data_IF_574878191357
#
_entry.id   IF_574878191357
#
_cell.length_a   1.000
_cell.length_b   1.000
_cell.length_c   1.000
_cell.angle_alpha   90.00
_cell.angle_beta   90.00
_cell.angle_gamma   90.00
#
_symmetry.space_group_name_H-M   'P 1'
#
loop_
_entity.id
_entity.type
_entity.pdbx_description
1 polymer ?
#
# COMPACT_ATOMS: atom_id res chain seq x y z
N UNK A 1 -2.20 -48.59 -19.45
CA UNK A 1 -3.00 -47.42 -19.53
C UNK A 1 -4.00 -46.70 -18.43
N UNK A 2 -4.99 -47.76 -17.88
CA UNK A 2 -5.43 -47.34 -16.75
C UNK A 2 -4.79 -46.34 -15.72
N UNK A 3 -3.80 -47.17 -14.73
CA UNK A 3 -2.48 -46.72 -14.70
C UNK A 3 -2.03 -45.15 -14.90
N UNK A 4 -1.97 -44.72 -16.09
CA UNK A 4 -1.02 -43.40 -16.83
C UNK A 4 -2.73 -42.54 -17.28
N UNK A 5 -3.55 -42.94 -17.30
CA UNK A 5 -5.01 -42.38 -16.59
C UNK A 5 -5.16 -41.50 -15.68
N UNK A 6 -5.06 -42.51 -14.55
CA UNK A 6 -5.10 -42.25 -13.41
C UNK A 6 -4.49 -40.93 -12.49
N UNK A 7 -2.94 -41.59 -13.19
CA UNK A 7 -1.88 -40.21 -12.37
C UNK A 7 -2.20 -39.17 -13.29
N UNK A 8 -2.61 -39.18 -14.56
CA UNK A 8 -2.50 -37.70 -15.43
C UNK A 8 -4.21 -37.09 -15.09
N UNK A 9 -5.00 -37.61 -14.10
CA UNK A 9 -6.19 -37.20 -13.76
C UNK A 9 -5.57 -36.21 -12.60
N UNK A 10 -5.11 -37.19 -12.10
CA UNK A 10 -5.22 -36.87 -10.55
C UNK A 10 -3.73 -35.31 -10.33
N UNK A 11 -2.55 -35.19 -11.30
CA UNK A 11 -1.78 -34.62 -11.56
C UNK A 11 -2.95 -33.12 -12.32
N UNK A 12 -4.43 -33.61 -12.70
CA UNK A 12 -4.67 -32.39 -13.47
C UNK A 12 -6.08 -31.58 -12.08
N UNK A 13 -6.07 -32.42 -11.67
CA UNK A 13 -6.83 -32.38 -10.11
C UNK A 13 -6.12 -31.91 -9.22
N UNK A 14 -4.82 -32.06 -8.46
CA UNK A 14 -3.60 -31.26 -7.63
C UNK A 14 -3.33 -29.83 -8.64
N UNK A 15 -3.13 -29.50 -9.77
CA UNK A 15 -3.16 -28.20 -10.19
C UNK A 15 -4.23 -27.57 -10.26
N UNK A 16 -5.32 -27.70 -10.53
CA UNK A 16 -6.78 -27.35 -10.37
C UNK A 16 -6.85 -26.75 -8.85
N UNK A 17 -6.80 -27.49 -8.06
CA UNK A 17 -6.67 -27.41 -6.80
C UNK A 17 -5.71 -26.62 -6.07
N UNK A 18 -4.33 -26.35 -6.34
CA UNK A 18 -3.46 -25.13 -6.15
C UNK A 18 -4.13 -24.35 -6.90
N UNK A 19 -3.84 -24.07 -8.50
CA UNK A 19 -4.73 -22.92 -8.82
C UNK A 19 -5.73 -22.16 -8.41
N UNK A 20 -6.71 -22.95 -7.22
CA UNK A 20 -8.10 -22.60 -7.25
C UNK A 20 -7.68 -21.56 -5.59
N UNK A 21 -6.43 -22.13 -5.19
CA UNK A 21 -6.39 -22.10 -3.73
C UNK A 21 -5.25 -20.82 -3.70
N UNK A 22 -4.13 -20.44 -5.08
CA UNK A 22 -3.52 -19.60 -4.91
C UNK A 22 -4.51 -18.13 -5.60
N UNK A 23 -5.70 -18.74 -6.80
CA UNK A 23 -6.25 -17.18 -7.08
C UNK A 23 -7.18 -17.06 -5.92
N UNK A 24 -7.56 -17.53 -4.60
CA UNK A 24 -8.56 -17.15 -3.83
C UNK A 24 -8.18 -15.66 -3.39
N UNK A 25 -9.31 -14.75 -3.19
CA UNK A 25 -9.00 -13.45 -3.25
C UNK A 25 -8.43 -12.88 -1.47
N UNK A 26 -8.24 -13.88 -0.53
CA UNK A 26 -7.86 -13.63 1.03
C UNK A 26 -9.09 -13.20 1.74
N UNK A 27 -9.08 -13.06 3.02
CA UNK A 27 -9.71 -12.53 3.72
C UNK A 27 -9.41 -10.82 4.08
N UNK A 28 -10.49 -10.23 4.81
CA UNK A 28 -10.12 -8.98 5.99
C UNK A 28 -9.17 -9.42 7.13
N UNK A 29 -8.28 -8.76 7.30
CA UNK A 29 -7.51 -8.97 8.03
C UNK A 29 -7.51 -7.71 8.77
N UNK A 30 -8.05 -7.01 10.53
CA UNK A 30 -7.97 -6.14 10.75
C UNK A 30 -7.00 -5.88 11.97
N UNK A 31 -5.71 -4.74 11.68
CA UNK A 31 -5.28 -5.13 12.80
C UNK A 31 -5.76 -4.46 14.27
N UNK A 32 -5.00 -5.01 15.20
CA UNK A 32 -5.58 -4.40 16.73
C UNK A 32 -4.47 -3.34 17.13
N UNK A 33 -4.78 -2.14 17.66
CA UNK A 33 -4.43 -1.23 18.85
C UNK A 33 -4.27 -1.45 19.95
N UNK A 34 -3.66 -0.65 20.79
CA UNK A 34 -4.26 -1.13 21.99
C UNK A 34 -3.87 0.24 23.31
N UNK A 35 -5.30 0.49 23.63
CA UNK A 35 -5.66 1.86 24.05
C UNK A 35 -6.23 2.86 22.94
N UNK A 36 -6.20 4.38 23.02
CA UNK A 36 -6.05 5.58 22.31
C UNK A 36 -5.25 6.41 22.66
N UNK A 37 -4.94 7.27 21.64
CA UNK A 37 -4.18 8.75 21.28
C UNK A 37 -5.31 9.68 21.14
N UNK A 38 -4.65 10.87 21.74
CA UNK A 38 -5.68 12.21 21.71
C UNK A 38 -4.51 12.69 21.26
N UNK A 39 -5.15 13.24 19.92
CA UNK A 39 -4.57 14.05 18.74
C UNK A 39 -5.29 15.58 18.57
N UNK A 40 -4.93 16.50 18.28
CA UNK A 40 -6.21 17.90 17.86
C UNK A 40 -6.94 17.31 17.02
N UNK A 41 -6.88 16.59 16.20
CA UNK A 41 -7.62 16.51 14.92
C UNK A 41 -9.01 15.08 16.14
N UNK A 42 -8.62 14.66 16.65
CA UNK A 42 -9.36 13.73 17.78
C UNK A 42 -8.77 12.13 18.21
N UNK A 43 -9.71 11.60 18.87
CA UNK A 43 -9.41 10.30 19.54
C UNK A 43 -9.11 9.16 19.04
N UNK A 44 -7.74 8.65 18.64
CA UNK A 44 -7.81 7.28 17.69
C UNK A 44 -7.16 6.59 18.51
N UNK A 45 -7.46 5.41 17.86
CA UNK A 45 -6.43 4.08 17.97
C UNK A 45 -5.52 3.99 18.32
N UNK A 46 -4.35 3.58 19.19
CA UNK A 46 -3.45 3.96 19.45
C UNK A 46 -2.72 2.88 18.67
N UNK A 47 -1.75 2.33 18.12
CA UNK A 47 -1.08 1.29 17.65
C UNK A 47 0.63 1.13 18.31
N UNK A 48 0.84 0.42 19.36
CA UNK A 48 2.28 0.95 19.42
C UNK A 48 3.11 -0.27 18.32
N UNK A 49 3.96 0.25 18.25
CA UNK A 49 4.59 -0.52 17.03
C UNK A 49 5.55 -1.09 17.65
N UNK A 50 5.65 -2.66 16.81
CA UNK A 50 6.45 -3.76 17.27
C UNK A 50 8.29 -3.06 17.62
N UNK A 51 8.72 -3.52 18.13
CA UNK A 51 10.12 -3.26 18.49
C UNK A 51 11.23 -3.33 16.87
N UNK A 52 10.71 -4.17 15.95
CA UNK A 52 12.02 -3.84 14.60
C UNK A 52 11.08 -2.78 13.62
N UNK A 53 10.25 -2.30 13.70
CA UNK A 53 9.95 -0.85 13.49
C UNK A 53 9.58 0.33 14.40
N UNK A 54 9.71 -0.10 15.77
CA UNK A 54 10.02 1.40 16.23
C UNK A 54 11.75 1.77 16.34
N UNK A 55 12.41 0.72 16.39
CA UNK A 55 13.43 1.07 16.44
C UNK A 55 14.08 2.07 14.90
N UNK A 56 13.52 2.03 14.15
CA UNK A 56 12.76 2.69 12.59
C UNK A 56 13.11 4.26 12.46
N UNK A 57 12.36 4.60 13.59
CA UNK A 57 12.32 5.97 13.87
C UNK A 57 12.13 6.66 15.33
N UNK A 58 12.30 7.81 15.71
CA UNK A 58 12.23 7.86 16.83
C UNK A 58 11.17 8.18 17.98
N UNK A 59 11.50 8.13 19.13
CA UNK A 59 10.25 7.98 20.28
C UNK A 59 9.24 9.20 19.79
N UNK A 60 9.07 10.49 18.96
CA UNK A 60 8.52 11.06 19.18
C UNK A 60 7.43 11.14 18.06
N UNK A 61 7.46 9.69 17.20
CA UNK A 61 6.22 9.07 16.44
C UNK A 61 5.53 8.93 16.98
N UNK A 62 4.18 9.05 16.34
CA UNK A 62 2.40 8.69 16.43
C UNK A 62 2.70 7.55 15.73
N UNK A 63 1.62 6.69 16.26
CA UNK A 63 1.42 5.55 15.70
C UNK A 63 -0.07 4.98 15.83
N UNK A 64 -0.64 5.62 15.07
CA UNK A 64 -2.65 5.18 15.56
C UNK A 64 -3.37 4.73 14.20
N UNK A 65 -4.18 4.45 13.93
CA UNK A 65 -5.38 3.88 12.90
C UNK A 65 -6.58 5.16 13.12
N UNK A 66 -6.44 4.98 11.56
CA UNK A 66 -8.05 6.31 11.37
C UNK A 66 -9.02 4.72 10.86
N UNK A 67 -9.69 4.54 11.62
CA UNK A 67 -11.13 3.64 10.70
C UNK A 67 -11.49 4.14 9.61
N UNK A 68 -11.63 3.66 8.60
CA UNK A 68 -12.19 4.31 7.02
C UNK A 68 -13.34 3.70 6.50
N UNK A 69 -13.94 2.33 6.78
CA UNK A 69 -14.81 1.94 7.31
C UNK A 69 -14.58 0.77 8.35
N UNK A 70 -16.36 0.08 8.55
CA UNK A 70 -16.12 -0.74 9.51
C UNK A 70 -15.74 -1.69 9.44
N UNK A 71 -14.36 -2.37 10.20
CA UNK A 71 -13.06 -3.12 10.26
C UNK A 71 -12.08 -2.86 9.35
N UNK A 72 -11.86 -1.75 8.77
CA UNK A 72 -11.01 -1.55 7.78
C UNK A 72 -10.02 0.05 8.22
N UNK A 73 -8.85 -0.49 8.37
CA UNK A 73 -8.34 0.93 9.30
C UNK A 73 -7.07 1.37 8.48
N UNK A 74 -6.42 2.33 8.35
CA UNK A 74 -5.20 2.61 7.66
C UNK A 74 -4.25 3.07 8.94
N UNK A 75 -3.11 2.92 8.47
CA UNK A 75 -2.45 3.17 9.83
C UNK A 75 -1.65 4.32 9.71
N UNK A 76 -1.34 5.00 10.41
CA UNK A 76 -0.92 6.47 10.31
C UNK A 76 0.62 6.45 11.81
N UNK A 77 1.47 6.86 10.48
CA UNK A 77 2.78 7.58 11.28
C UNK A 77 2.85 8.70 11.39
N UNK A 78 3.03 9.88 12.63
CA UNK A 78 2.96 10.97 12.54
C UNK A 78 3.79 11.61 12.97
N UNK A 79 4.68 13.01 13.00
CA UNK A 79 5.49 13.49 13.61
C UNK A 79 5.29 14.95 13.34
N UNK A 80 5.95 15.77 14.55
CA UNK A 80 6.27 17.15 14.40
C UNK A 80 4.81 17.97 14.79
N UNK A 81 4.54 19.16 14.27
CA UNK A 81 3.40 20.08 14.69
C UNK A 81 3.69 20.86 13.63
N UNK A 82 2.10 21.76 13.38
CA UNK A 82 2.00 22.98 12.76
C UNK A 82 1.47 22.84 10.97
N UNK A 83 1.94 23.39 10.29
CA UNK A 83 1.56 23.33 9.12
C UNK A 83 1.48 21.52 8.42
N UNK A 84 0.48 20.77 8.35
CA UNK A 84 0.28 19.54 7.79
C UNK A 84 0.85 19.48 6.49
N UNK A 85 1.49 18.35 6.61
CA UNK A 85 2.76 17.67 4.98
C UNK A 85 2.05 16.36 4.80
N UNK A 86 1.49 15.71 4.24
CA UNK A 86 0.86 14.38 4.14
C UNK A 86 2.00 13.86 2.92
N UNK A 87 2.66 12.75 3.31
CA UNK A 87 3.34 11.97 2.31
C UNK A 87 2.73 10.54 2.18
N UNK A 88 2.65 10.32 1.31
CA UNK A 88 2.02 8.95 0.05
C UNK A 88 2.75 7.84 -0.59
N UNK A 89 3.14 7.09 0.21
CA UNK A 89 4.09 5.89 -0.53
C UNK A 89 3.02 5.19 -1.66
N UNK A 90 3.93 4.72 -2.38
CA UNK A 90 3.41 3.73 -3.47
C UNK A 90 3.79 1.95 -3.14
N UNK A 91 3.82 1.20 -3.61
CA UNK A 91 3.54 -0.12 -3.31
C UNK A 91 5.16 -1.29 -3.77
N UNK A 92 5.42 -1.64 -2.89
CA UNK A 92 4.94 -2.42 -1.67
C UNK A 92 5.35 -1.67 -0.20
N UNK A 93 5.92 -1.03 -0.13
CA UNK A 93 6.59 0.07 0.93
C UNK A 93 5.11 0.26 1.82
N UNK A 94 5.48 1.11 2.78
CA UNK A 94 4.47 1.99 3.90
C UNK A 94 4.86 3.47 3.94
N UNK A 95 4.03 3.92 5.08
CA UNK A 95 4.10 5.18 5.63
C UNK A 95 6.34 5.43 5.62
N UNK A 96 6.50 4.93 6.47
CA UNK A 96 8.01 4.69 6.66
C UNK A 96 8.82 4.76 5.78
N UNK A 97 8.04 4.84 4.45
CA UNK A 97 9.12 5.47 3.45
C UNK A 97 9.93 6.52 3.51
N UNK A 98 9.14 7.67 3.79
CA UNK A 98 9.29 9.13 4.32
C UNK A 98 9.93 9.36 5.18
N UNK A 99 9.98 8.39 6.06
CA UNK A 99 10.95 8.54 7.71
C UNK A 99 12.06 9.45 7.74
N UNK A 100 13.05 9.16 6.54
CA UNK A 100 14.49 10.13 6.45
C UNK A 100 14.24 11.21 6.28
N UNK A 101 12.94 11.41 5.95
CA UNK A 101 12.78 12.82 4.81
C UNK A 101 11.85 13.77 6.18
N UNK A 102 10.64 12.89 6.81
CA UNK A 102 10.12 13.85 7.87
C UNK A 102 11.10 14.05 9.13
N UNK A 103 12.22 13.37 9.46
CA UNK A 103 13.50 13.43 10.03
C UNK A 103 14.18 15.29 10.13
N UNK A 104 14.37 15.31 8.93
CA UNK A 104 14.71 16.61 7.84
C UNK A 104 13.96 18.29 7.84
N UNK A 105 12.46 17.71 8.71
CA UNK A 105 11.66 18.49 7.99
C UNK A 105 11.56 19.41 9.49
N UNK A 106 11.19 20.68 9.26
CA UNK A 106 11.05 21.53 10.81
C UNK A 106 10.43 21.17 11.55
N UNK A 107 10.29 20.00 12.03
CA UNK A 107 9.41 19.59 12.96
C UNK A 107 8.30 20.27 14.04
N UNK A 108 9.45 21.43 14.21
CA UNK A 108 8.25 22.50 15.41
C UNK A 108 7.06 23.41 14.34
N UNK A 109 7.59 23.13 12.96
CA UNK A 109 6.38 23.85 12.04
C UNK A 109 5.89 23.33 11.15
N UNK A 110 6.21 21.89 10.98
CA UNK A 110 5.30 21.07 10.23
C UNK A 110 4.54 19.92 10.69
N UNK A 111 3.82 19.27 10.84
CA UNK A 111 3.03 18.16 10.90
C UNK A 111 3.28 16.93 10.01
N UNK A 112 3.98 16.01 10.00
CA UNK A 112 4.31 15.31 8.96
C UNK A 112 3.10 13.84 9.13
N UNK A 113 2.36 13.77 8.46
CA UNK A 113 1.35 12.69 8.33
C UNK A 113 1.50 11.74 7.11
N UNK A 114 1.93 10.07 7.46
CA UNK A 114 2.29 9.15 6.64
C UNK A 114 1.65 8.11 6.72
N UNK A 115 0.56 8.17 6.25
CA UNK A 115 -0.55 7.01 5.87
C UNK A 115 0.12 5.81 5.25
N UNK A 116 -0.38 4.43 5.57
CA UNK A 116 -0.01 3.53 4.66
C UNK A 116 -1.18 2.73 3.77
N UNK A 117 -1.03 2.95 2.60
CA UNK A 117 -2.20 1.85 1.87
C UNK A 117 -2.60 0.62 2.59
N UNK A 118 -4.16 0.80 2.32
CA UNK A 118 -4.68 -0.52 2.71
C UNK A 118 -4.00 -1.45 1.89
N UNK A 119 -3.96 -2.77 2.61
CA UNK A 119 -3.14 -4.18 1.97
C UNK A 119 -1.53 -4.09 2.60
N UNK A 120 -0.82 -3.11 2.68
CA UNK A 120 0.39 -2.92 2.83
C UNK A 120 0.81 -2.45 4.53
N UNK A 121 2.26 -2.54 4.45
CA UNK A 121 2.27 -2.51 5.92
C UNK A 121 1.54 -2.90 7.18
N UNK A 122 1.35 -2.19 8.17
CA UNK A 122 0.08 -2.14 8.98
C UNK A 122 -1.17 -1.36 9.01
N UNK A 123 -1.67 -1.46 7.95
CA UNK A 123 -2.89 -1.32 7.45
C UNK A 123 -3.43 -2.57 7.56
N UNK A 124 -4.87 -2.34 7.33
CA UNK A 124 -5.86 -3.51 7.04
C UNK A 124 -5.80 -4.28 5.92
N UNK A 125 -5.74 -5.66 5.70
CA UNK A 125 -5.49 -6.32 4.78
C UNK A 125 -7.22 -6.78 3.89
N UNK A 126 -6.99 -6.67 3.06
CA UNK A 126 -8.53 -6.82 2.07
C UNK A 126 -8.73 -8.00 1.08
N UNK A 127 -9.64 -8.51 0.60
CA UNK A 127 -9.72 -9.49 -0.36
C UNK A 127 -8.99 -8.81 -1.57
N UNK A 128 -8.46 -9.49 -2.58
CA UNK A 128 -7.66 -9.02 -3.90
C UNK A 128 -8.69 -8.00 -4.59
N UNK A 129 -10.26 -8.93 -4.81
CA UNK A 129 -11.08 -8.04 -5.91
C UNK A 129 -11.11 -6.49 -5.64
N UNK A 130 -10.83 -6.17 -4.43
CA UNK A 130 -11.61 -4.76 -3.45
C UNK A 130 -10.30 -3.83 -3.44
N UNK A 131 -9.13 -4.17 -4.29
CA UNK A 131 -7.91 -3.28 -4.40
C UNK A 131 -8.36 -3.07 -5.88
N UNK A 132 -8.73 -1.38 -6.16
CA UNK A 132 -8.87 -0.67 -7.06
C UNK A 132 -8.77 0.39 -6.79
N UNK A 133 -8.20 1.41 -8.04
CA UNK A 133 -7.99 3.13 -7.33
C UNK A 133 -9.23 3.84 -6.76
N UNK A 134 -10.14 3.50 -6.92
CA UNK A 134 -11.66 4.04 -6.51
C UNK A 134 -11.45 3.73 -4.98
N UNK A 135 -11.54 2.45 -4.68
CA UNK A 135 -11.63 2.21 -3.40
C UNK A 135 -10.11 3.11 -2.73
N UNK A 136 -8.86 2.84 -2.93
CA UNK A 136 -7.86 3.75 -2.33
C UNK A 136 -8.01 5.01 -2.14
N UNK A 137 -8.74 6.04 -3.51
CA UNK A 137 -8.92 7.02 -3.36
C UNK A 137 -9.97 7.45 -2.04
N UNK A 138 -10.54 6.59 -2.02
CA UNK A 138 -11.88 7.06 -1.18
C UNK A 138 -11.59 6.72 0.31
N UNK A 139 -10.72 5.55 0.47
CA UNK A 139 -9.93 5.45 1.87
C UNK A 139 -9.13 6.71 2.44
N UNK A 140 -8.21 7.32 1.48
CA UNK A 140 -7.35 8.32 1.98
C UNK A 140 -7.79 9.81 1.95
N UNK A 141 -9.26 9.81 0.70
CA UNK A 141 -10.24 10.67 1.23
C UNK A 141 -10.74 10.67 2.38
N UNK A 142 -11.12 9.78 3.05
CA UNK A 142 -11.58 9.33 4.65
C UNK A 142 -10.70 9.86 5.36
N UNK A 143 -9.30 9.28 5.24
CA UNK A 143 -8.30 9.79 6.13
C UNK A 143 -8.39 11.39 6.73
N UNK A 144 -8.13 11.95 5.48
CA UNK A 144 -8.20 13.69 5.46
C UNK A 144 -9.21 14.15 5.76
N UNK A 145 -10.46 13.44 6.21
CA UNK A 145 -11.15 14.22 6.46
C UNK A 145 -11.51 13.97 7.83
N UNK A 146 -11.06 12.92 8.65
CA UNK A 146 -10.85 12.34 9.71
C UNK A 146 -9.92 12.65 10.60
N UNK A 147 -8.86 13.51 9.24
CA UNK A 147 -7.28 13.93 10.39
C UNK A 147 -8.28 15.76 10.54
N UNK A 148 -9.24 15.89 10.19
CA UNK A 148 -10.06 17.76 9.94
C UNK A 148 -8.89 18.33 8.89
N UNK A 149 -8.04 18.32 8.16
CA UNK A 149 -7.02 19.14 7.65
C UNK A 149 -7.91 19.88 6.69
N UNK A 150 -7.50 21.34 6.92
CA UNK A 150 -7.86 22.70 6.80
C UNK A 150 -6.88 22.89 5.15
N UNK A 151 -5.67 22.40 5.21
CA UNK A 151 -4.75 22.79 4.32
C UNK A 151 -3.58 21.46 4.43
N UNK A 152 -3.02 21.31 3.34
CA UNK A 152 -2.27 20.85 3.18
C UNK A 152 -0.90 20.64 1.77
N UNK A 153 0.37 20.33 2.37
CA UNK A 153 1.34 20.27 1.55
C UNK A 153 1.61 18.61 0.89
N UNK A 154 1.27 17.86 -0.05
CA UNK A 154 1.22 16.55 -0.57
C UNK A 154 2.35 16.23 -1.10
N UNK A 155 2.95 15.51 -0.42
CA UNK A 155 3.97 14.06 -1.37
C UNK A 155 3.52 13.30 -2.15
N UNK A 156 3.60 13.00 -2.97
CA UNK A 156 2.98 11.24 -3.40
C UNK A 156 4.55 10.80 -4.67
N UNK A 157 4.57 9.33 -4.36
CA UNK A 157 5.67 8.73 -5.18
C UNK A 157 4.68 7.15 -5.42
N UNK A 158 4.99 6.79 -6.59
CA UNK A 158 4.20 5.51 -7.64
C UNK A 158 2.96 5.73 -6.84
N UNK A 159 2.42 4.62 -6.69
CA UNK A 159 0.74 4.84 -5.89
C UNK A 159 0.27 5.74 -5.25
N UNK A 160 0.84 6.29 -4.60
CA UNK A 160 0.46 7.90 -3.56
C UNK A 160 0.58 8.92 -4.61
N UNK A 161 0.93 9.30 -6.04
CA UNK A 161 0.59 9.75 -6.91
C UNK A 161 -0.83 9.79 -7.46
N UNK A 162 -1.15 8.75 -7.92
CA UNK A 162 -2.87 8.61 -8.36
C UNK A 162 -4.05 8.55 -7.33
N UNK A 163 -3.48 7.71 -6.19
CA UNK A 163 -4.45 7.69 -5.19
C UNK A 163 -4.72 9.08 -4.28
N UNK A 164 -3.44 9.68 -3.60
CA UNK A 164 -3.28 11.14 -2.90
C UNK A 164 -3.97 12.26 -3.47
N UNK A 165 -3.64 12.28 -4.81
CA UNK A 165 -4.35 13.59 -5.95
C UNK A 165 -5.72 12.97 -6.15
N UNK A 166 -5.90 12.05 -6.30
CA UNK A 166 -7.12 11.63 -6.69
C UNK A 166 -8.13 11.58 -5.32
N UNK A 167 -7.70 11.88 -4.13
CA UNK A 167 -8.23 11.83 -2.74
C UNK A 167 -8.65 13.66 -2.69
N UNK A 168 -7.46 14.74 -2.73
CA UNK A 168 -6.98 15.52 -2.72
C UNK A 168 -8.25 16.44 -3.72
N UNK A 169 -8.44 16.17 -5.17
CA UNK A 169 -8.98 16.49 -6.26
C UNK A 169 -10.90 16.31 -5.67
N UNK A 170 -11.25 15.53 -4.36
CA UNK A 170 -12.75 15.98 -3.59
C UNK A 170 -12.67 17.18 -3.42
N UNK A 171 -11.39 17.56 -2.49
CA UNK A 171 -11.20 19.23 -1.87
C UNK A 171 -10.41 19.86 -2.25
N UNK A 172 -9.96 20.30 -3.60
CA UNK A 172 -8.98 21.05 -4.03
C UNK A 172 -8.42 22.07 -2.93
N UNK A 173 -9.42 22.66 -2.40
CA UNK A 173 -8.91 24.01 -1.38
C UNK A 173 -7.86 23.42 -0.27
N UNK A 174 -7.70 22.13 0.04
CA UNK A 174 -6.78 21.63 0.63
C UNK A 174 -5.59 21.87 0.52
N UNK A 175 -5.11 21.53 -1.04
CA UNK A 175 -4.08 21.34 -1.50
C UNK A 175 -3.28 22.72 -1.68
N UNK A 176 -1.92 22.97 -1.14
CA UNK A 176 -1.31 24.12 -1.17
C UNK A 176 0.02 23.92 -1.93
N UNK A 177 0.55 22.78 -2.62
CA UNK A 177 1.23 22.18 -2.94
C UNK A 177 1.43 21.00 -3.06
N UNK A 178 2.57 20.74 -3.98
CA UNK A 178 2.38 19.22 -4.20
C UNK A 178 3.52 18.58 -5.01
N UNK A 179 4.47 17.91 -4.23
CA UNK A 179 5.63 17.11 -5.05
C UNK A 179 5.53 15.70 -5.19
N UNK A 180 5.34 15.18 -6.41
CA UNK A 180 5.34 14.09 -7.02
C UNK A 180 6.29 13.50 -7.49
N UNK A 181 6.79 12.02 -7.02
CA UNK A 181 7.96 11.97 -7.69
C UNK A 181 7.75 9.96 -8.06
N UNK A 182 8.38 9.78 -9.44
CA UNK A 182 8.49 8.58 -10.34
C UNK A 182 6.79 7.97 -10.38
N UNK A 183 5.68 8.89 -10.84
CA UNK A 183 4.56 8.39 -10.65
C UNK A 183 3.59 9.13 -11.80
N UNK A 184 2.30 8.69 -12.27
CA UNK A 184 1.56 8.79 -13.47
C UNK A 184 0.31 9.30 -13.08
N UNK A 185 -0.85 10.10 -13.66
CA UNK A 185 -1.76 10.40 -13.49
C UNK A 185 -2.83 10.04 -14.36
N UNK A 186 -2.51 9.83 -15.70
CA UNK A 186 -3.14 9.63 -16.53
C UNK A 186 -3.35 7.91 -17.22
N UNK A 187 -4.39 7.59 -17.47
CA UNK A 187 -4.95 6.02 -18.30
C UNK A 187 -4.37 6.82 -19.87
N UNK A 188 -3.42 5.13 -20.66
CA UNK A 188 -2.77 5.33 -21.69
C UNK A 188 -4.35 5.63 -22.57
N UNK A 189 -4.38 6.51 -23.61
CA UNK A 189 -5.80 6.86 -24.54
C UNK A 189 -6.05 5.63 -25.60
N UNK A 190 -5.12 5.18 -25.35
CA UNK A 190 -5.11 3.66 -26.50
C UNK A 190 -4.48 2.31 -25.48
N UNK A 191 -5.02 1.50 -26.34
CA UNK A 191 -3.96 -0.25 -25.87
C UNK A 191 -2.71 0.26 -25.87
N UNK A 192 -1.88 -0.20 -24.74
CA UNK A 192 -0.47 0.22 -24.81
C UNK A 192 0.28 -1.32 -23.97
N UNK A 193 1.14 -2.33 -24.72
CA UNK A 193 1.69 -3.48 -23.84
C UNK A 193 2.10 -2.69 -22.98
N UNK A 194 2.21 -3.43 -22.28
CA UNK A 194 3.02 -2.79 -20.24
C UNK A 194 4.18 -4.23 -20.97
N UNK A 195 5.35 -3.49 -19.62
CA UNK A 195 6.25 -4.36 -19.90
C UNK A 195 6.35 -5.59 -19.47
N UNK A 196 7.44 -6.43 -19.58
CA UNK A 196 6.80 -8.07 -19.59
C UNK A 196 6.71 -8.70 -18.16
N UNK A 197 7.16 -7.40 -17.00
CA UNK A 197 6.53 -8.06 -15.93
C UNK A 197 4.85 -7.81 -15.62
N UNK A 198 4.46 -6.50 -16.12
CA UNK A 198 3.22 -6.14 -16.05
C UNK A 198 2.17 -7.13 -16.86
N UNK A 199 2.97 -7.80 -17.68
CA UNK A 199 2.26 -9.02 -18.65
C UNK A 199 1.85 -9.83 -17.91
N UNK A 200 3.18 -10.84 -16.83
CA UNK A 200 3.40 -11.49 -16.48
C UNK A 200 1.88 -11.34 -14.73
N UNK A 201 2.57 -10.92 -14.48
CA UNK A 201 1.24 -10.32 -12.90
C UNK A 201 -0.03 -10.17 -13.64
N UNK A 202 -0.64 -9.55 -14.70
CA UNK A 202 -2.18 -9.32 -15.05
C UNK A 202 -2.66 -10.73 -15.34
N UNK A 203 -1.52 -12.13 -15.76
CA UNK A 203 -1.98 -13.70 -16.26
C UNK A 203 -2.36 -14.50 -15.03
N UNK A 204 -3.32 -14.60 -14.80
CA UNK A 204 -4.27 -15.13 -13.43
C UNK A 204 -3.05 -16.63 -13.77
N UNK A 205 -2.99 -17.05 -12.09
CA UNK A 205 -2.11 -18.09 -11.65
C UNK A 205 -0.62 -17.82 -12.12
N UNK A 206 -0.36 -17.29 -13.21
CA UNK A 206 1.19 -16.87 -13.14
C UNK A 206 1.66 -15.86 -12.60
N UNK A 207 0.39 -14.60 -12.53
CA UNK A 207 0.81 -13.66 -11.37
C UNK A 207 1.05 -13.93 -10.24
N UNK A 208 0.11 -15.20 -9.43
CA UNK A 208 -0.22 -15.28 -8.12
C UNK A 208 1.79 -16.15 -8.21
N UNK A 209 1.34 -17.34 -8.36
CA UNK A 209 2.90 -17.89 -8.64
C UNK A 209 4.17 -17.20 -8.63
N UNK A 210 4.31 -16.01 -9.27
CA UNK A 210 5.53 -15.27 -9.43
C UNK A 210 5.59 -14.42 -8.13
N UNK A 211 4.10 -13.66 -8.21
CA UNK A 211 4.71 -12.37 -6.85
C UNK A 211 4.47 -13.02 -5.45
N UNK A 212 3.24 -14.10 -5.11
CA UNK A 212 3.46 -14.40 -4.07
C UNK A 212 4.17 -15.13 -3.58
N UNK A 213 4.37 -16.65 -4.56
CA UNK A 213 5.20 -17.51 -4.29
C UNK A 213 6.95 -17.71 -4.46
N UNK A 214 7.34 -17.37 -5.56
CA UNK A 214 8.98 -17.20 -6.06
C UNK A 214 9.33 -15.94 -6.21
N UNK A 215 8.66 -14.79 -6.49
CA UNK A 215 9.15 -13.67 -6.05
C UNK A 215 9.26 -12.58 -4.88
N UNK A 216 9.36 -12.71 -4.01
CA UNK A 216 9.60 -12.03 -3.00
C UNK A 216 9.82 -10.03 -3.42
N UNK A 217 8.55 -9.33 -3.67
CA UNK A 217 8.75 -8.22 -3.80
C UNK A 217 9.59 -7.30 -3.16
N UNK A 218 9.30 -7.71 -2.13
CA UNK A 218 10.30 -6.89 -0.64
C UNK A 218 12.26 -7.19 -1.04
N UNK A 219 12.68 -8.14 -1.26
CA UNK A 219 13.85 -8.98 -1.48
C UNK A 219 14.31 -8.04 -2.93
N UNK A 220 13.16 -8.44 -4.22
CA UNK A 220 14.17 -7.42 -5.07
C UNK A 220 13.53 -5.98 -5.02
N UNK A 221 13.11 -5.60 -4.41
CA UNK A 221 13.27 -4.23 -4.64
C UNK A 221 14.94 -3.60 -4.40
N UNK A 222 15.56 -4.16 -3.54
CA UNK A 222 17.05 -3.61 -3.25
C UNK A 222 17.43 -4.02 -4.58
N UNK A 223 17.39 -4.69 -5.89
CA UNK A 223 18.28 -4.58 -7.28
C UNK A 223 18.10 -3.55 -7.90
N UNK A 224 16.75 -3.01 -7.47
CA UNK A 224 16.24 -2.09 -8.61
C UNK A 224 16.40 -0.37 -7.57
N UNK A 225 17.18 -0.45 -6.60
CA UNK A 225 17.40 0.98 -6.16
C UNK A 225 18.65 1.90 -6.51
N UNK A 226 18.55 2.95 -6.36
CA UNK A 226 20.17 3.28 -6.76
C UNK A 226 21.26 2.98 -6.27
N UNK A 227 20.87 2.63 -4.30
CA UNK A 227 21.92 2.31 -3.53
C UNK A 227 21.36 1.52 -3.20
N UNK A 228 22.20 -0.23 -3.65
CA UNK A 228 21.64 -0.70 -2.97
C UNK A 228 21.81 -1.31 -1.08
N UNK A 229 22.65 -0.84 -0.83
CA UNK A 229 22.88 -0.35 1.20
C UNK A 229 21.64 -0.01 1.68
N UNK A 230 21.06 0.91 0.79
CA UNK A 230 19.49 1.56 1.11
C UNK A 230 18.43 0.28 1.72
N UNK A 231 18.39 -1.10 1.20
CA UNK A 231 17.76 -1.99 1.16
C UNK A 231 18.17 -3.27 2.16
N UNK A 232 18.42 -2.75 3.43
CA UNK A 232 18.56 -3.58 3.81
C UNK A 232 17.72 -4.87 4.59
N UNK A 233 18.44 -5.97 5.16
CA UNK A 233 17.28 -6.85 6.15
C UNK A 233 16.46 -6.76 6.97
N UNK A 234 16.79 -4.99 7.73
CA UNK A 234 15.61 -4.97 8.74
C UNK A 234 14.27 -4.32 7.76
N UNK A 235 14.64 -3.55 6.58
CA UNK A 235 13.98 -2.58 5.79
C UNK A 235 12.82 -3.92 4.91
N UNK A 236 13.50 -4.74 4.51
CA UNK A 236 13.10 -5.97 3.96
C UNK A 236 11.98 -6.55 5.39
N UNK A 237 12.45 -6.50 6.16
CA UNK A 237 11.59 -6.89 7.12
C UNK A 237 10.92 -5.92 8.02
N UNK A 238 10.85 -4.70 7.48
CA UNK A 238 10.02 -3.32 8.35
C UNK A 238 8.64 -3.23 6.95
N UNK A 239 9.30 -3.61 5.94
CA UNK A 239 7.93 -3.59 4.77
C UNK A 239 7.16 -5.00 4.90
N UNK A 240 7.60 -6.10 4.41
CA UNK A 240 7.79 -7.62 4.29
C UNK A 240 6.70 -8.73 5.36
N UNK A 241 7.24 -7.99 6.53
CA UNK A 241 6.93 -8.63 7.99
C UNK A 241 5.17 -8.36 8.13
N UNK A 242 4.91 -7.58 8.22
CA UNK A 242 3.30 -6.93 8.62
C UNK A 242 2.51 -7.35 7.37
N UNK A 243 2.96 -7.38 6.14
CA UNK A 243 2.09 -8.34 5.26
C UNK A 243 1.87 -9.64 5.19
N UNK A 244 3.11 -10.64 5.49
CA UNK A 244 3.02 -12.08 5.51
C UNK A 244 2.93 -12.63 6.57
N UNK A 245 2.98 -11.24 7.69
CA UNK A 245 2.75 -12.71 8.96
C UNK A 245 0.70 -12.62 9.55
N UNK A 246 0.64 -11.56 8.36
CA UNK A 246 -1.51 -11.14 8.82
C UNK A 246 -1.89 -12.36 7.55
N UNK A 247 -1.23 -13.23 6.74
CA UNK A 247 -1.58 -14.34 6.12
C UNK A 247 -2.55 -13.58 5.28
N UNK A 248 -2.39 -12.54 4.52
CA UNK A 248 -3.10 -11.97 3.33
C UNK A 248 -2.51 -11.31 2.62
N UNK A 249 -1.24 -11.32 1.75
CA UNK A 249 -0.08 -11.04 1.07
C UNK A 249 -1.07 -10.26 -0.02
N UNK A 250 -2.13 -10.52 -0.85
CA UNK A 250 -2.49 -9.83 -1.75
C UNK A 250 -2.39 -8.62 -2.65
N UNK A 251 -2.32 -7.46 -1.52
CA UNK A 251 -2.27 -6.21 -2.13
C UNK A 251 -0.73 -5.93 -3.38
N UNK A 252 -0.07 -6.32 -2.74
CA UNK A 252 1.15 -6.32 -3.58
C UNK A 252 1.02 -6.42 -5.36
N UNK A 253 0.45 -7.57 -5.16
CA UNK A 253 -0.03 -8.10 -6.90
C UNK A 253 -1.45 -7.30 -7.01
N UNK A 254 -2.01 -7.07 -6.55
CA UNK A 254 -3.52 -6.68 -6.69
C UNK A 254 -3.19 -5.32 -7.10
N UNK A 255 -2.17 -4.60 -6.32
CA UNK A 255 -2.00 -2.83 -7.19
C UNK A 255 -1.19 -2.76 -8.55
N UNK A 256 -0.12 -4.13 -8.40
CA UNK A 256 0.71 -4.18 -9.76
C UNK A 256 -0.18 -3.93 -10.71
N UNK A 257 -1.55 -4.95 -10.30
CA UNK A 257 -2.92 -5.53 -11.36
C UNK A 257 -3.50 -4.13 -11.58
N UNK A 258 -3.63 -2.78 -10.91
CA UNK A 258 -4.63 -1.65 -11.11
C UNK A 258 -3.76 -0.83 -12.47
N UNK A 259 -2.61 -0.91 -12.97
CA UNK A 259 -1.89 -0.37 -13.76
C UNK A 259 -2.55 -0.42 -15.18
N UNK A 260 -3.42 0.56 -15.66
CA UNK A 260 -3.67 0.44 -17.02
C UNK A 260 -3.02 0.45 -17.60
N UNK A 261 -3.80 -0.39 -18.69
CA UNK A 261 -2.64 -0.75 -20.19
C UNK A 261 -3.67 -0.48 -21.06
N UNK A 262 -5.14 0.67 -21.06
CA UNK A 262 -5.38 1.26 -21.83
C UNK A 262 -6.66 2.45 -21.38
N UNK A 263 -7.81 2.98 -21.72
CA UNK A 263 -9.04 3.10 -21.77
C UNK A 263 -10.40 2.42 -20.49
N UNK A 264 -10.11 0.88 -21.42
CA UNK A 264 -11.10 -0.04 -21.04
C UNK A 264 -10.73 -0.81 -19.97
N UNK A 265 -9.52 -0.33 -19.10
CA UNK A 265 -9.29 -0.56 -17.96
C UNK A 265 -9.82 -0.22 -16.65
N UNK A 266 -10.47 -1.23 -15.55
CA UNK A 266 -11.24 -0.97 -14.93
C UNK A 266 -10.95 0.43 -13.89
N UNK A 267 -9.28 0.48 -13.94
CA UNK A 267 -8.83 1.59 -12.78
C UNK A 267 -8.40 2.90 -13.74
N UNK A 268 -8.76 3.02 -15.10
CA UNK A 268 -8.40 4.03 -16.16
C UNK A 268 -9.44 5.18 -15.85
N UNK A 269 -10.72 5.29 -15.28
CA UNK A 269 -11.18 6.67 -14.87
C UNK A 269 -11.11 6.93 -13.71
N UNK A 270 -10.27 6.33 -12.71
CA UNK A 270 -9.66 6.86 -11.72
C UNK A 270 -8.63 7.96 -11.95
N UNK A 271 -7.89 7.57 -12.81
CA UNK A 271 -6.93 8.12 -13.03
C UNK A 271 -6.84 9.23 -14.04
#
# INVERSE_FOLDING_TARGET
MRILFIVVISIILLITIFSFYITRNGKIVTPMGSGTITLSSGIYENFPLPDYAAKMVSPDYKSYFVEVEPGIKVHILEVGQGLPVFLMHGNPTSGFLYRKIADRLPLDKVRVIMPTSIGLGFSSKIPANQHTLDNHIRWINKVLNELELSEVIYSGQDWGGPIGMGALSQSPSLLKGAVLMNTGFNAPKEKVDLTPLHARVKTPVVGELFVEILFNPFEQLGRVQGDPRSWSEEIIKLYGKPVFDSGNSKATLSMMRMVPDGPDHRDAAAM
#
